data_IF_306324276957
#
_entry.id   IF_306324276957
#
_cell.length_a   1.000
_cell.length_b   1.000
_cell.length_c   1.000
_cell.angle_alpha   90.00
_cell.angle_beta   90.00
_cell.angle_gamma   90.00
#
_symmetry.space_group_name_H-M   'P 1'
#
loop_
_entity.id
_entity.type
_entity.pdbx_description
1 polymer ?
#
# COMPACT_ATOMS: atom_id res chain seq x y z
N UNK A 1 35.78 -24.64 -3.80
CA UNK A 1 35.46 -24.21 -4.85
C UNK A 1 34.82 -24.59 -5.89
N UNK A 2 33.80 -24.49 -5.98
CA UNK A 2 32.57 -24.82 -6.83
C UNK A 2 32.07 -24.00 -7.69
N UNK A 3 32.37 -23.80 -8.80
CA UNK A 3 32.09 -23.01 -9.61
C UNK A 3 30.46 -22.26 -9.97
N UNK A 4 30.05 -21.65 -9.82
CA UNK A 4 28.34 -20.96 -9.98
C UNK A 4 27.92 -21.04 -11.31
N UNK A 5 27.26 -22.04 -12.37
CA UNK A 5 26.72 -22.01 -13.49
C UNK A 5 25.60 -21.09 -13.40
N UNK A 6 26.15 -20.11 -14.10
CA UNK A 6 25.64 -18.66 -14.38
C UNK A 6 24.56 -18.63 -15.30
N UNK A 7 23.37 -19.11 -15.80
CA UNK A 7 22.35 -19.20 -16.33
C UNK A 7 21.73 -17.36 -16.67
N UNK A 8 22.43 -16.87 -17.49
CA UNK A 8 21.94 -15.28 -17.60
C UNK A 8 20.53 -15.94 -18.36
N UNK A 9 19.43 -15.91 -17.96
CA UNK A 9 18.15 -15.89 -19.10
C UNK A 9 17.37 -13.89 -18.50
N UNK A 10 17.84 -13.35 -19.66
CA UNK A 10 17.24 -12.17 -19.72
C UNK A 10 16.03 -12.28 -19.97
N UNK A 11 15.05 -11.75 -18.85
CA UNK A 11 13.44 -11.95 -18.99
C UNK A 11 13.18 -10.90 -19.71
N UNK A 12 13.04 -10.76 -21.43
CA UNK A 12 12.43 -10.16 -22.12
C UNK A 12 12.03 -11.04 -23.49
N UNK A 13 10.36 -11.46 -22.93
CA UNK A 13 9.34 -12.03 -23.37
C UNK A 13 8.42 -10.70 -24.03
N UNK A 14 9.13 -9.97 -25.10
CA UNK A 14 7.92 -8.89 -25.53
C UNK A 14 6.63 -9.81 -26.09
N UNK A 15 5.72 -10.13 -25.15
CA UNK A 15 4.25 -10.36 -25.81
C UNK A 15 3.95 -8.92 -25.71
N UNK A 16 3.52 -8.15 -27.42
CA UNK A 16 3.45 -6.67 -26.92
C UNK A 16 2.10 -6.84 -26.53
N UNK A 17 1.26 -5.85 -25.44
CA UNK A 17 0.28 -6.29 -25.29
C UNK A 17 -0.15 -4.97 -25.90
N UNK A 18 -1.46 -5.25 -26.97
CA UNK A 18 -1.81 -4.32 -27.99
C UNK A 18 -3.41 -3.83 -27.22
N UNK A 19 -3.73 -3.03 -26.46
CA UNK A 19 -4.60 -2.28 -26.46
C UNK A 19 -4.38 -1.67 -25.18
N UNK A 20 -5.66 -0.37 -24.96
CA UNK A 20 -5.41 0.03 -23.49
C UNK A 20 -5.58 -1.27 -22.37
N UNK A 21 -4.42 -0.65 -21.28
CA UNK A 21 -5.07 -1.42 -19.96
C UNK A 21 -5.88 -0.19 -18.87
N UNK A 22 -6.45 -1.35 -18.58
CA UNK A 22 -7.10 -0.38 -17.62
C UNK A 22 -7.09 -1.59 -16.51
N UNK A 23 -7.39 -0.56 -15.14
CA UNK A 23 -7.65 -0.92 -13.68
C UNK A 23 -8.55 -1.02 -12.35
N UNK A 24 -9.53 -0.76 -13.30
CA UNK A 24 -10.44 0.13 -12.55
C UNK A 24 -11.92 -0.49 -11.96
N UNK A 25 -11.72 -2.01 -12.45
CA UNK A 25 -12.94 -2.77 -12.31
C UNK A 25 -12.31 -3.59 -11.14
N UNK A 26 -12.68 -3.53 -9.59
CA UNK A 26 -11.79 -4.35 -8.46
C UNK A 26 -13.39 -4.88 -7.54
N UNK A 27 -12.57 -5.63 -6.58
CA UNK A 27 -13.29 -6.63 -5.80
C UNK A 27 -12.44 -6.26 -4.51
N UNK A 28 -13.21 -5.79 -3.95
CA UNK A 28 -12.40 -6.05 -2.15
C UNK A 28 -12.45 -7.36 -1.74
N UNK A 29 -11.87 -8.18 -1.21
CA UNK A 29 -11.82 -9.36 -0.19
C UNK A 29 -11.94 -9.28 1.17
N UNK A 30 -11.00 -8.63 1.92
CA UNK A 30 -10.85 -8.15 2.98
C UNK A 30 -10.29 -7.31 3.65
N UNK A 31 -10.33 -7.16 5.07
CA UNK A 31 -9.06 -6.05 5.57
C UNK A 31 -9.36 -6.48 7.22
N UNK A 32 -7.79 -6.16 7.24
CA UNK A 32 -7.54 -6.45 9.28
C UNK A 32 -6.69 -5.79 9.53
N UNK A 33 -6.16 -5.64 10.54
CA UNK A 33 -5.09 -4.81 10.82
C UNK A 33 -4.38 -5.34 12.16
N UNK A 34 -3.31 -5.27 12.43
CA UNK A 34 -2.39 -5.55 13.23
C UNK A 34 -2.35 -5.53 14.94
N UNK A 35 -3.51 -6.26 15.52
CA UNK A 35 -3.02 -5.64 16.91
C UNK A 35 -1.76 -5.79 17.16
N UNK A 36 -1.40 -4.59 18.34
CA UNK A 36 -0.35 -4.10 18.41
C UNK A 36 0.22 -4.84 20.14
N UNK A 37 1.00 -6.40 19.63
CA UNK A 37 1.52 -7.18 20.39
C UNK A 37 3.07 -6.96 20.21
N UNK A 38 3.86 -6.85 21.58
CA UNK A 38 4.93 -6.81 22.11
C UNK A 38 5.58 -8.26 21.21
N UNK A 39 6.83 -7.75 20.16
CA UNK A 39 7.43 -9.16 19.09
C UNK A 39 8.13 -10.29 20.07
N UNK A 40 8.60 -10.13 20.61
CA UNK A 40 9.21 -11.07 21.83
C UNK A 40 8.23 -12.10 22.32
N UNK A 41 7.42 -12.42 22.64
CA UNK A 41 6.39 -13.28 23.68
C UNK A 41 5.27 -13.52 23.12
N UNK A 42 4.69 -12.93 21.72
CA UNK A 42 3.14 -13.91 21.61
C UNK A 42 3.09 -14.04 19.96
N UNK A 43 2.33 -15.00 19.38
CA UNK A 43 1.81 -15.24 18.57
C UNK A 43 1.22 -14.34 17.56
N UNK A 44 1.47 -14.02 16.56
CA UNK A 44 1.26 -12.50 15.64
C UNK A 44 -0.18 -12.75 15.48
N UNK A 45 -1.05 -11.42 15.66
CA UNK A 45 -2.53 -11.46 16.21
C UNK A 45 -3.24 -10.19 14.99
N UNK A 46 -4.11 -10.65 14.30
CA UNK A 46 -5.01 -9.51 13.45
C UNK A 46 -6.42 -9.28 14.23
N UNK A 47 -6.55 -8.24 13.74
CA UNK A 47 -8.24 -7.54 14.15
C UNK A 47 -9.13 -7.39 12.95
N UNK A 48 -10.15 -8.38 12.52
CA UNK A 48 -10.56 -8.43 11.39
C UNK A 48 -12.24 -8.48 11.33
N UNK A 49 -12.45 -7.44 10.85
CA UNK A 49 -12.35 -6.67 10.05
C UNK A 49 -10.83 -5.74 10.06
N UNK A 50 -10.75 -5.21 11.51
CA UNK A 50 -9.81 -4.41 11.77
C UNK A 50 -10.64 -2.56 12.28
N UNK A 51 -9.84 -2.05 12.65
CA UNK A 51 -10.36 -0.57 13.38
C UNK A 51 -9.62 0.56 12.86
N UNK A 52 -10.06 0.41 11.14
CA UNK A 52 -9.59 2.03 10.35
C UNK A 52 -9.77 2.79 11.35
N UNK A 53 -8.64 4.20 10.95
CA UNK A 53 -8.90 5.44 11.20
C UNK A 53 -9.48 6.20 11.11
N UNK A 54 -10.10 7.02 12.13
CA UNK A 54 -11.28 7.93 10.96
C UNK A 54 -10.72 9.42 10.63
N UNK A 55 -10.57 10.24 9.72
CA UNK A 55 -10.23 11.34 10.03
C UNK A 55 -11.11 12.60 10.39
N UNK A 56 -10.06 12.97 11.17
CA UNK A 56 -10.52 13.93 11.72
C UNK A 56 -9.85 15.25 11.85
N UNK A 57 -10.37 16.61 11.37
CA UNK A 57 -9.52 17.69 10.87
C UNK A 57 -9.30 18.70 12.28
N UNK A 58 -7.96 18.91 12.77
CA UNK A 58 -7.96 19.99 13.71
C UNK A 58 -8.20 21.13 13.27
N UNK A 59 -8.58 22.40 14.02
CA UNK A 59 -8.24 23.52 13.83
C UNK A 59 -6.93 24.01 13.18
N UNK A 60 -6.98 24.73 12.17
CA UNK A 60 -5.68 25.01 11.17
C UNK A 60 -5.67 27.01 11.44
N UNK A 61 -4.69 27.07 11.43
CA UNK A 61 -3.25 26.54 10.92
C UNK A 61 -2.76 25.71 12.05
N UNK A 62 -2.63 24.61 12.36
CA UNK A 62 -1.70 24.06 12.82
C UNK A 62 -0.61 23.41 12.72
N UNK A 63 0.17 23.06 14.61
CA UNK A 63 2.04 23.03 14.24
C UNK A 63 2.09 21.23 14.11
N UNK A 64 3.03 20.72 13.70
CA UNK A 64 3.63 19.48 13.61
C UNK A 64 4.48 19.48 13.54
N UNK A 65 4.89 18.73 14.88
CA UNK A 65 6.95 18.34 14.69
C UNK A 65 6.57 17.07 13.95
N UNK A 66 8.19 17.12 13.17
CA UNK A 66 8.84 15.87 12.70
C UNK A 66 8.77 15.01 12.93
N UNK A 67 8.37 13.89 12.31
CA UNK A 67 8.88 12.46 12.04
C UNK A 67 10.01 12.29 12.84
N UNK A 68 10.23 11.83 14.30
CA UNK A 68 11.38 11.45 15.08
C UNK A 68 11.66 9.90 14.93
N UNK A 69 10.55 9.08 14.95
CA UNK A 69 11.06 7.64 15.69
C UNK A 69 11.54 6.84 14.26
N UNK A 70 11.58 5.63 14.10
CA UNK A 70 11.96 4.72 13.53
C UNK A 70 10.67 3.98 12.76
N UNK A 71 10.64 3.70 11.45
CA UNK A 71 9.47 3.41 10.96
C UNK A 71 9.75 1.49 10.64
N UNK A 72 8.46 0.84 10.61
CA UNK A 72 8.96 -0.51 10.03
C UNK A 72 9.12 -0.30 8.38
N UNK A 73 9.94 -0.98 7.93
CA UNK A 73 9.94 -0.99 6.23
C UNK A 73 8.99 -1.94 5.67
N UNK A 74 8.77 -2.73 6.97
CA UNK A 74 7.43 -3.94 6.45
C UNK A 74 7.46 -4.85 7.36
N UNK A 75 6.32 -4.34 7.75
CA UNK A 75 5.83 -5.19 9.25
C UNK A 75 5.71 -6.44 9.47
N UNK A 76 4.98 -6.96 8.06
CA UNK A 76 4.55 -8.21 7.95
C UNK A 76 5.68 -9.37 8.20
N UNK A 77 7.29 -8.46 7.18
CA UNK A 77 8.12 -9.43 7.16
C UNK A 77 8.75 -9.33 8.49
N UNK A 78 8.46 -8.61 9.76
CA UNK A 78 8.69 -8.69 11.16
C UNK A 78 8.00 -9.31 11.46
N UNK A 79 6.59 -9.74 11.72
CA UNK A 79 5.70 -10.16 12.56
C UNK A 79 5.80 -11.54 11.62
N UNK A 80 5.48 -12.29 10.65
CA UNK A 80 5.18 -13.39 10.01
C UNK A 80 6.66 -13.85 8.72
N UNK A 81 7.94 -13.79 9.41
CA UNK A 81 8.76 -13.67 8.03
C UNK A 81 8.29 -14.69 7.09
N UNK A 82 8.00 -15.92 7.29
CA UNK A 82 8.47 -16.85 6.42
C UNK A 82 7.01 -16.75 5.08
N UNK A 83 6.22 -16.49 5.78
CA UNK A 83 4.46 -16.25 5.11
C UNK A 83 3.70 -15.01 4.98
N UNK A 84 4.93 -13.50 4.77
CA UNK A 84 4.35 -12.57 4.33
C UNK A 84 2.83 -12.10 4.16
N UNK A 85 2.37 -12.94 3.30
CA UNK A 85 0.57 -13.03 2.79
C UNK A 85 -0.11 -14.46 3.67
N UNK A 86 0.06 -14.56 4.74
CA UNK A 86 -0.24 -15.36 5.36
C UNK A 86 -1.53 -14.60 6.31
N UNK A 87 -1.47 -13.41 6.93
CA UNK A 87 -2.16 -13.17 7.55
C UNK A 87 -3.64 -12.49 6.35
N UNK A 88 -3.31 -12.33 5.19
CA UNK A 88 -4.37 -12.20 4.42
C UNK A 88 -5.38 -13.20 3.77
N UNK A 89 -4.69 -14.44 4.03
CA UNK A 89 -5.82 -15.74 3.96
C UNK A 89 -6.50 -16.06 5.20
N UNK A 90 -5.76 -15.44 6.54
CA UNK A 90 -6.77 -15.97 7.13
C UNK A 90 -7.62 -14.82 7.75
N UNK A 91 -7.47 -13.51 7.37
CA UNK A 91 -8.72 -12.32 6.97
C UNK A 91 -10.10 -12.71 5.81
N UNK A 92 -9.00 -13.38 4.87
CA UNK A 92 -10.58 -13.98 3.55
C UNK A 92 -11.18 -14.85 4.36
N UNK A 93 -10.52 -15.97 4.75
CA UNK A 93 -11.03 -17.18 5.84
C UNK A 93 -12.52 -17.01 6.24
N UNK A 94 -12.44 -15.53 7.25
CA UNK A 94 -13.22 -15.05 8.23
C UNK A 94 -14.51 -14.03 7.22
N UNK A 95 -14.15 -13.42 6.39
CA UNK A 95 -14.88 -12.19 6.11
C UNK A 95 -15.57 -12.63 4.82
N UNK A 96 -15.11 -13.64 3.86
CA UNK A 96 -14.93 -14.17 2.53
C UNK A 96 -14.58 -15.54 2.30
N UNK A 97 -15.28 -16.18 3.19
CA UNK A 97 -14.66 -17.90 3.18
C UNK A 97 -14.69 -18.28 1.64
N UNK A 98 -15.88 -17.19 0.63
CA UNK A 98 -16.33 -18.74 -0.77
C UNK A 98 -15.21 -18.27 -1.80
N UNK A 99 -14.38 -17.25 -1.48
CA UNK A 99 -13.24 -16.92 -2.80
C UNK A 99 -12.26 -17.86 -2.89
N UNK A 100 -12.07 -17.93 -3.90
CA UNK A 100 -11.26 -19.04 -4.85
C UNK A 100 -9.74 -17.97 -5.06
N UNK A 101 -8.69 -18.64 -5.30
CA UNK A 101 -7.64 -18.19 -6.06
C UNK A 101 -7.44 -18.56 -7.03
N UNK A 102 -7.54 -19.13 -7.69
CA UNK A 102 -7.31 -20.52 -8.66
C UNK A 102 -6.67 -19.92 -9.85
N UNK A 103 -8.25 -18.40 -10.15
CA UNK A 103 -7.95 -17.39 -11.11
C UNK A 103 -6.87 -16.38 -11.45
N UNK A 104 -6.31 -16.62 -9.67
CA UNK A 104 -5.26 -15.21 -9.76
C UNK A 104 -3.62 -15.48 -10.45
N UNK A 105 -3.38 -14.64 -11.18
CA UNK A 105 -1.97 -14.63 -11.53
C UNK A 105 -1.22 -14.04 -10.82
N UNK A 106 -1.44 -13.21 -9.90
CA UNK A 106 -0.20 -11.86 -9.15
C UNK A 106 -0.82 -11.76 -7.87
N UNK A 107 -0.14 -12.14 -6.76
CA UNK A 107 -0.06 -11.22 -5.29
C UNK A 107 0.98 -10.97 -5.23
N UNK A 108 0.37 -9.71 -4.31
CA UNK A 108 1.51 -8.79 -4.60
C UNK A 108 1.09 -7.43 -3.39
N UNK A 109 2.09 -6.96 -3.08
CA UNK A 109 1.86 -5.70 -1.94
C UNK A 109 2.02 -4.50 -3.10
N UNK A 110 1.21 -3.16 -2.84
CA UNK A 110 1.00 -2.03 -3.59
C UNK A 110 2.39 -1.74 -3.95
N UNK A 111 3.11 -1.32 -2.54
CA UNK A 111 4.33 -0.93 -2.43
C UNK A 111 5.63 -1.77 -3.77
N UNK A 112 5.52 -2.87 -3.70
CA UNK A 112 6.23 -3.49 -4.38
C UNK A 112 5.85 -3.98 -6.20
N UNK A 113 4.30 -3.39 -6.51
CA UNK A 113 3.94 -3.16 -7.44
C UNK A 113 3.89 -2.10 -8.10
N UNK A 114 4.09 -0.63 -7.50
CA UNK A 114 4.76 0.43 -7.87
C UNK A 114 5.97 0.16 -7.89
N UNK A 115 7.13 -0.66 -7.28
CA UNK A 115 8.11 -0.52 -7.79
C UNK A 115 8.45 -1.32 -8.87
N UNK A 116 7.73 -2.29 -9.05
CA UNK A 116 8.40 -2.55 -10.27
C UNK A 116 7.45 -2.00 -11.45
N UNK A 117 6.46 -1.21 -11.25
CA UNK A 117 5.63 -0.40 -12.14
C UNK A 117 6.88 0.74 -12.66
N UNK A 118 8.06 1.32 -11.78
CA UNK A 118 9.00 2.32 -12.05
C UNK A 118 10.06 1.67 -12.89
N UNK A 119 10.22 0.33 -12.86
CA UNK A 119 11.25 -0.52 -13.48
C UNK A 119 10.59 -0.75 -15.11
N UNK A 120 9.75 -0.69 -15.22
CA UNK A 120 8.72 -1.03 -16.33
C UNK A 120 8.44 -0.01 -17.55
N UNK A 121 8.81 1.29 -16.32
CA UNK A 121 8.96 2.45 -17.09
C UNK A 121 10.45 3.15 -17.46
N UNK A 122 11.23 2.63 -16.74
CA UNK A 122 12.72 3.14 -16.67
C UNK A 122 12.80 4.15 -15.73
N UNK A 123 12.18 4.64 -14.60
CA UNK A 123 12.04 5.50 -13.69
C UNK A 123 12.88 5.35 -12.37
N UNK A 124 12.61 3.67 -12.28
CA UNK A 124 13.22 3.22 -10.86
C UNK A 124 14.80 3.60 -11.02
N UNK A 125 15.06 3.40 -9.84
CA UNK A 125 16.21 4.36 -9.12
C UNK A 125 16.82 3.63 -7.83
N UNK A 126 16.58 1.95 -7.55
CA UNK A 126 16.59 2.05 -6.64
C UNK A 126 17.11 0.41 -6.87
N UNK A 127 17.91 0.05 -5.77
CA UNK A 127 18.18 -1.78 -5.87
C UNK A 127 17.60 -2.22 -4.87
N UNK A 128 16.95 -3.07 -4.98
CA UNK A 128 16.03 -4.53 -4.09
C UNK A 128 16.23 -5.85 -4.59
N UNK A 129 16.29 -6.57 -3.65
CA UNK A 129 15.92 -7.93 -3.18
C UNK A 129 14.35 -8.64 -3.36
N UNK A 130 13.63 -9.58 -4.14
CA UNK A 130 12.23 -9.94 -3.66
C UNK A 130 12.61 -11.56 -4.28
N UNK A 131 11.51 -12.38 -3.25
CA UNK A 131 11.07 -13.37 -3.34
C UNK A 131 10.56 -13.83 -4.48
N UNK A 132 9.89 -14.60 -5.23
CA UNK A 132 9.17 -14.64 -5.89
C UNK A 132 9.26 -16.32 -5.81
N UNK A 133 7.37 -16.81 -5.74
CA UNK A 133 7.92 -18.37 -5.48
C UNK A 133 5.97 -18.26 -5.96
N UNK A 134 5.80 -19.57 -6.31
CA UNK A 134 4.48 -20.02 -6.98
C UNK A 134 3.99 -20.84 -6.13
N UNK A 135 2.53 -20.52 -6.26
CA UNK A 135 1.37 -21.45 -5.89
C UNK A 135 0.88 -21.60 -6.38
N UNK A 136 0.34 -23.00 -7.04
CA UNK A 136 -0.40 -23.06 -8.30
C UNK A 136 0.05 -22.53 -9.84
N UNK A 137 -0.86 -22.19 -9.99
CA UNK A 137 -0.56 -20.81 -11.29
C UNK A 137 -0.44 -19.54 -10.20
N UNK A 138 -0.17 -19.46 -9.66
CA UNK A 138 -0.48 -17.75 -8.87
C UNK A 138 1.15 -17.14 -8.45
N UNK A 139 1.57 -16.27 -8.87
CA UNK A 139 2.59 -15.71 -8.35
C UNK A 139 2.53 -14.66 -7.54
N UNK A 140 3.45 -15.17 -6.01
CA UNK A 140 3.80 -14.16 -5.13
C UNK A 140 4.94 -13.61 -4.74
N UNK A 141 4.67 -12.31 -4.59
CA UNK A 141 5.85 -11.11 -5.19
C UNK A 141 6.40 -10.82 -3.51
N UNK A 142 7.10 -10.83 -2.84
CA UNK A 142 7.78 -11.04 -1.31
C UNK A 142 9.30 -10.22 -1.17
N UNK A 143 8.81 -9.12 -0.39
CA UNK A 143 9.74 -8.47 -0.12
C UNK A 143 10.68 -9.22 0.84
N UNK A 144 12.48 -8.80 0.76
CA UNK A 144 13.58 -9.32 1.54
C UNK A 144 13.90 -8.22 2.09
N UNK A 145 14.26 -8.48 3.76
CA UNK A 145 14.59 -7.50 4.24
C UNK A 145 14.06 -7.33 5.85
N UNK A 146 13.67 -7.46 6.36
CA UNK A 146 13.42 -6.86 7.88
C UNK A 146 13.69 -5.72 8.69
N UNK A 147 13.35 -4.84 9.05
CA UNK A 147 14.35 -3.38 9.64
C UNK A 147 13.15 -2.52 9.62
N UNK A 148 13.90 -1.63 10.87
CA UNK A 148 13.35 -0.18 10.69
C UNK A 148 14.24 0.81 10.07
N UNK A 149 13.20 1.81 9.29
CA UNK A 149 14.25 2.84 8.50
C UNK A 149 13.89 4.03 9.57
N UNK A 150 14.86 4.88 9.53
CA UNK A 150 15.18 5.84 10.35
C UNK A 150 13.71 7.31 9.32
N UNK A 151 13.36 8.18 9.86
CA UNK A 151 12.53 8.91 9.33
C UNK A 151 13.65 9.89 8.60
N UNK A 152 13.09 10.57 7.25
CA UNK A 152 13.53 11.38 6.61
C UNK A 152 13.85 12.53 7.22
N UNK A 153 14.76 13.06 6.66
CA UNK A 153 14.86 14.62 7.77
C UNK A 153 14.01 15.69 7.02
N UNK A 154 13.10 16.58 7.46
CA UNK A 154 11.97 16.96 7.26
C UNK A 154 11.19 16.20 6.94
N UNK A 155 10.94 15.26 7.28
CA UNK A 155 9.57 14.62 7.32
C UNK A 155 8.68 14.57 8.57
N UNK A 156 7.19 14.76 7.92
CA UNK A 156 6.06 15.02 8.78
C UNK A 156 4.83 14.29 8.74
N UNK A 157 4.99 12.80 7.84
CA UNK A 157 3.85 12.33 7.47
C UNK A 157 2.99 11.48 8.40
N UNK A 158 4.15 10.92 9.41
CA UNK A 158 3.47 10.40 10.42
C UNK A 158 2.68 10.84 11.46
N UNK A 159 3.23 12.10 11.86
CA UNK A 159 2.75 12.89 13.00
C UNK A 159 1.68 13.43 12.27
N UNK A 160 1.67 13.78 10.97
CA UNK A 160 -0.07 14.32 10.49
C UNK A 160 -0.64 13.51 10.21
N UNK A 161 -0.57 12.32 9.94
CA UNK A 161 -1.94 10.68 10.04
C UNK A 161 -1.97 11.05 11.43
N UNK A 162 -1.31 10.84 12.71
CA UNK A 162 -1.61 10.79 14.11
C UNK A 162 -2.65 11.85 14.67
N UNK A 163 -2.15 13.58 14.05
CA UNK A 163 -3.23 14.31 14.52
C UNK A 163 -4.57 14.45 13.39
N UNK A 164 -4.25 14.23 12.60
CA UNK A 164 -5.34 14.21 11.18
C UNK A 164 -6.47 12.93 11.53
N UNK A 165 -6.06 12.47 12.31
CA UNK A 165 -7.02 10.64 12.31
C UNK A 165 -7.14 10.56 13.94
N UNK A 166 -8.07 9.63 14.26
CA UNK A 166 -8.34 9.37 15.44
C UNK A 166 -8.56 7.90 15.55
N UNK A 167 -8.40 6.91 16.36
CA UNK A 167 -8.92 5.67 16.49
C UNK A 167 -10.27 5.88 16.66
N UNK A 168 -10.50 4.12 16.18
CA UNK A 168 -12.10 3.48 15.98
C UNK A 168 -12.59 2.39 17.53
N UNK A 169 -11.19 2.28 17.68
CA UNK A 169 -10.76 1.03 19.11
C UNK A 169 -11.97 1.69 20.58
N UNK A 170 -12.73 0.63 21.07
CA UNK A 170 -12.52 0.95 22.14
C UNK A 170 -11.87 1.07 23.34
N UNK A 171 -11.01 0.59 23.07
CA UNK A 171 -9.93 0.63 24.58
C UNK A 171 -8.06 0.71 24.36
N UNK A 172 -7.20 0.90 25.69
CA UNK A 172 -5.91 1.16 25.57
C UNK A 172 -4.92 0.42 24.57
N UNK A 173 -5.30 -0.41 23.68
CA UNK A 173 -4.32 -0.99 22.40
C UNK A 173 -3.85 0.11 21.37
N UNK A 174 -4.39 1.02 22.24
CA UNK A 174 -3.71 2.83 21.40
C UNK A 174 -2.01 2.44 20.28
N UNK A 175 -2.62 1.67 19.52
CA UNK A 175 -0.92 1.56 18.54
C UNK A 175 -0.96 0.44 17.84
N UNK A 176 -2.65 -0.01 17.00
CA UNK A 176 -2.67 -1.18 16.22
C UNK A 176 -1.77 -0.60 14.75
N UNK A 177 -1.10 -1.45 14.77
CA UNK A 177 -0.14 -1.35 13.68
C UNK A 177 -0.41 -1.46 11.95
N UNK A 178 -0.74 -0.18 11.11
CA UNK A 178 -1.59 -0.67 10.23
C UNK A 178 -2.83 -1.03 9.78
N UNK A 179 -3.65 -0.31 9.13
CA UNK A 179 -4.97 -1.32 8.75
C UNK A 179 -4.32 -1.54 7.22
N UNK A 180 -5.09 -2.78 7.18
CA UNK A 180 -4.63 -3.54 5.53
C UNK A 180 -5.57 -3.61 4.60
N UNK A 181 -5.93 -3.50 3.48
CA UNK A 181 -7.21 -3.51 2.49
C UNK A 181 -6.77 -4.64 1.22
N UNK A 182 -7.46 -5.72 0.81
CA UNK A 182 -6.75 -6.53 0.61
C UNK A 182 -7.71 -6.40 -1.26
N UNK A 183 -7.51 -5.89 -2.00
CA UNK A 183 -8.16 -5.73 -3.63
C UNK A 183 -7.99 -6.80 -4.68
N UNK A 184 -9.01 -7.49 -5.12
CA UNK A 184 -8.93 -7.96 -6.41
C UNK A 184 -9.49 -7.06 -7.38
N UNK A 185 -7.96 -7.00 -8.49
CA UNK A 185 -8.56 -6.56 -9.80
C UNK A 185 -7.77 -6.69 -11.05
N UNK A 186 -8.58 -6.55 -12.11
CA UNK A 186 -7.99 -6.42 -13.92
C UNK A 186 -6.97 -5.81 -13.70
N UNK A 187 -5.54 -6.10 -13.80
CA UNK A 187 -4.66 -5.21 -14.92
C UNK A 187 -3.94 -5.96 -15.99
N UNK A 188 -4.93 -5.29 -17.38
CA UNK A 188 -5.07 -5.57 -18.60
C UNK A 188 -5.50 -7.12 -18.42
N UNK A 189 -4.99 -8.28 -18.93
CA UNK A 189 -5.17 -9.70 -19.10
C UNK A 189 -4.76 -10.32 -17.71
N UNK A 190 -4.17 -9.62 -16.63
CA UNK A 190 -4.19 -10.06 -15.26
C UNK A 190 -5.03 -10.09 -14.11
N UNK A 191 -5.35 -11.23 -13.77
CA UNK A 191 -5.94 -10.85 -12.24
C UNK A 191 -4.81 -10.89 -11.47
N UNK A 192 -4.72 -9.66 -10.61
CA UNK A 192 -4.36 -9.64 -9.49
C UNK A 192 -4.85 -9.13 -8.07
N UNK A 193 -4.22 -9.69 -7.03
CA UNK A 193 -4.63 -9.49 -6.03
C UNK A 193 -3.41 -8.44 -5.25
N UNK A 194 -3.59 -7.75 -4.62
CA UNK A 194 -3.31 -6.26 -4.15
C UNK A 194 -3.21 -6.35 -2.65
N UNK A 195 -2.65 -6.50 -1.54
CA UNK A 195 -2.37 -5.77 -0.54
C UNK A 195 -2.12 -4.43 -0.43
N UNK A 196 -2.63 -3.44 0.59
CA UNK A 196 -2.23 -2.45 0.42
C UNK A 196 -2.69 -1.53 1.92
N UNK A 197 -1.87 -0.99 2.38
CA UNK A 197 -2.41 -0.05 3.53
C UNK A 197 -3.57 1.10 3.59
N UNK A 198 -4.31 1.11 4.13
CA UNK A 198 -5.60 2.25 4.43
C UNK A 198 -4.86 3.47 5.40
N UNK A 199 -5.01 4.87 4.87
CA UNK A 199 -4.23 5.69 5.93
C UNK A 199 -5.75 6.08 7.11
N UNK A 200 -6.45 6.49 6.65
CA UNK A 200 -8.14 6.74 6.82
C UNK A 200 -9.33 6.21 6.73
N UNK A 201 -10.59 6.77 7.26
CA UNK A 201 -11.68 7.13 6.32
C UNK A 201 -12.67 8.24 6.59
N UNK A 202 -13.25 8.45 6.12
CA UNK A 202 -14.43 9.96 6.28
C UNK A 202 -15.51 9.65 6.27
N UNK A 203 -16.39 10.85 6.83
CA UNK A 203 -17.46 10.49 7.68
C UNK A 203 -18.37 10.80 6.43
N UNK A 204 -19.35 10.08 6.26
CA UNK A 204 -20.36 10.26 5.35
C UNK A 204 -20.61 11.88 4.60
N UNK A 205 -20.49 12.76 5.41
CA UNK A 205 -20.61 14.19 5.51
C UNK A 205 -19.27 14.56 4.45
N UNK A 206 -18.13 14.04 4.63
CA UNK A 206 -16.85 15.11 4.05
C UNK A 206 -16.76 13.70 3.09
N UNK A 207 -17.67 12.56 2.65
CA UNK A 207 -17.78 12.00 1.34
C UNK A 207 -18.01 12.71 0.30
N UNK A 208 -17.58 12.69 -1.10
CA UNK A 208 -18.19 13.06 -2.14
C UNK A 208 -19.22 12.53 -2.45
N UNK A 209 -20.45 12.96 -2.96
CA UNK A 209 -21.83 12.33 -2.91
C UNK A 209 -21.60 11.28 -3.77
N UNK A 210 -22.45 9.92 -3.28
CA UNK A 210 -22.20 8.77 -3.71
C UNK A 210 -24.02 9.04 -4.79
N UNK A 211 -23.28 8.06 -6.17
CA UNK A 211 -24.59 7.83 -7.19
C UNK A 211 -24.96 6.58 -7.19
N UNK A 212 -24.21 5.43 -6.43
CA UNK A 212 -24.23 4.37 -6.24
C UNK A 212 -24.34 3.70 -4.48
N UNK A 213 -24.68 2.08 -4.58
CA UNK A 213 -24.38 1.46 -3.51
C UNK A 213 -22.80 0.92 -3.35
N UNK A 214 -21.74 0.37 -2.45
CA UNK A 214 -20.84 0.14 -2.58
C UNK A 214 -21.20 -1.59 -2.67
N UNK A 215 -20.81 -2.42 -3.92
CA UNK A 215 -21.35 -3.05 -4.49
C UNK A 215 -19.79 -4.04 -4.83
N UNK A 216 -18.57 -3.20 -4.40
CA UNK A 216 -17.14 -4.10 -4.27
C UNK A 216 -16.77 -4.96 -3.09
N UNK A 217 -17.33 -5.08 -2.27
CA UNK A 217 -17.36 -6.21 -1.20
C UNK A 217 -18.54 -7.09 -0.98
N UNK A 218 -18.37 -8.24 -1.29
CA UNK A 218 -19.62 -9.16 -0.64
C UNK A 218 -19.37 -10.29 0.20
N UNK A 219 -18.24 -9.90 1.56
CA UNK A 219 -18.10 -10.75 2.31
C UNK A 219 -18.83 -10.23 3.67
N UNK A 220 -18.72 -10.47 4.50
CA UNK A 220 -19.21 -10.48 6.17
C UNK A 220 -18.51 -8.85 6.65
N UNK A 221 -19.71 -7.89 6.69
CA UNK A 221 -19.09 -6.69 6.84
C UNK A 221 -18.13 -6.15 8.82
N UNK A 222 -18.96 -7.67 9.81
CA UNK A 222 -18.82 -7.67 10.75
C UNK A 222 -18.45 -9.20 10.67
N UNK A 223 -17.37 -9.92 11.95
CA UNK A 223 -17.31 -11.23 12.14
C UNK A 223 -18.19 -11.39 13.91
N UNK A 224 -18.76 -12.17 13.85
CA UNK A 224 -18.87 -12.53 15.44
C UNK A 224 -17.73 -13.35 16.10
N UNK A 225 -17.86 -12.22 17.21
CA UNK A 225 -16.65 -13.13 18.24
C UNK A 225 -17.08 -14.28 18.93
N UNK A 226 -18.13 -14.44 19.18
CA UNK A 226 -18.80 -16.15 19.71
C UNK A 226 -18.45 -17.05 19.26
N UNK A 227 -17.59 -17.05 17.87
CA UNK A 227 -17.07 -18.11 16.75
C UNK A 227 -15.90 -18.70 17.34
N UNK A 228 -16.18 -20.01 17.86
CA UNK A 228 -14.94 -20.73 18.56
C UNK A 228 -13.64 -21.15 17.31
N UNK A 229 -13.45 -21.06 16.44
CA UNK A 229 -13.04 -21.01 15.35
C UNK A 229 -12.88 -19.99 14.14
N UNK A 230 -12.13 -19.18 14.19
CA UNK A 230 -11.80 -18.29 13.36
C UNK A 230 -10.41 -18.92 12.92
N UNK A 231 -10.19 -18.66 11.17
CA UNK A 231 -9.05 -18.99 10.49
C UNK A 231 -8.65 -20.22 10.60
N UNK A 232 -7.51 -20.38 9.27
CA UNK A 232 -7.31 -21.77 8.89
C UNK A 232 -6.06 -22.02 10.41
N UNK A 233 -6.47 -23.14 11.11
CA UNK A 233 -5.38 -23.55 11.59
C UNK A 233 -4.43 -24.36 10.77
N UNK A 234 -2.88 -23.93 11.01
CA UNK A 234 -1.72 -24.46 11.22
C UNK A 234 -0.51 -24.24 11.74
N UNK A 235 0.68 -24.60 11.75
CA UNK A 235 1.43 -24.59 12.91
C UNK A 235 2.23 -23.33 13.28
N UNK A 236 2.18 -22.04 12.39
CA UNK A 236 2.36 -20.56 12.53
C UNK A 236 1.21 -19.46 11.92
N UNK A 237 0.12 -20.84 11.93
CA UNK A 237 -1.08 -19.32 12.14
C UNK A 237 -1.28 -18.11 12.44
N UNK A 238 -1.23 -16.82 12.14
CA UNK A 238 -1.75 -15.81 12.62
C UNK A 238 -3.03 -16.23 13.24
N UNK A 239 -3.06 -15.53 14.54
CA UNK A 239 -4.49 -15.32 15.46
C UNK A 239 -4.95 -14.43 14.60
N UNK A 240 -6.91 -14.49 14.84
CA UNK A 240 -7.96 -13.61 14.60
C UNK A 240 -8.60 -13.31 15.52
N UNK A 241 -8.63 -11.92 15.91
CA UNK A 241 -9.34 -11.65 16.94
C UNK A 241 -10.44 -10.37 15.88
N UNK A 242 -11.83 -11.01 16.01
CA UNK A 242 -12.97 -10.29 15.86
C UNK A 242 -12.83 -9.07 16.02
N UNK A 243 -12.84 -7.61 15.65
CA UNK A 243 -12.65 -6.81 15.70
C UNK A 243 -12.86 -5.61 14.79
N UNK A 244 -13.95 -4.68 15.05
CA UNK A 244 -13.93 -3.65 14.13
C UNK A 244 -15.36 -3.33 13.25
N UNK A 245 -14.71 -3.18 11.74
CA UNK A 245 -16.02 -3.22 10.54
C UNK A 245 -15.56 -2.66 9.50
N UNK A 246 -16.06 -3.58 8.79
CA UNK A 246 -15.73 -3.12 7.42
C UNK A 246 -15.89 -1.51 6.80
N UNK A 247 -15.43 -0.91 6.28
CA UNK A 247 -15.63 0.56 5.87
C UNK A 247 -15.52 0.22 4.13
N UNK A 248 -16.21 0.95 3.79
CA UNK A 248 -17.10 0.76 2.30
C UNK A 248 -15.65 1.64 1.15
N UNK A 249 -15.32 0.86 0.26
CA UNK A 249 -13.91 1.61 -0.53
C UNK A 249 -14.32 2.95 -0.61
N UNK A 250 -15.36 3.54 -0.80
CA UNK A 250 -15.97 4.84 -1.40
C UNK A 250 -15.57 5.85 0.09
N UNK A 251 -15.11 5.36 1.08
CA UNK A 251 -15.25 6.05 2.57
C UNK A 251 -13.70 6.07 2.60
N UNK A 252 -13.19 5.22 1.92
CA UNK A 252 -11.18 5.23 2.59
C UNK A 252 -11.05 6.30 1.65
N UNK A 253 -9.73 6.81 2.10
CA UNK A 253 -8.95 8.29 1.59
C UNK A 253 -7.10 7.65 1.60
N UNK A 254 -6.32 7.91 1.04
CA UNK A 254 -5.20 8.32 0.99
C UNK A 254 -4.65 9.67 1.97
N UNK A 255 -3.36 9.88 3.16
CA UNK A 255 -3.12 10.94 3.73
C UNK A 255 -1.79 11.81 3.27
N UNK A 256 -1.87 12.76 2.51
CA UNK A 256 -0.29 13.08 1.96
C UNK A 256 0.40 14.67 2.34
N UNK A 257 1.32 14.75 3.14
CA UNK A 257 1.74 16.09 3.49
C UNK A 257 2.79 16.94 2.25
N UNK A 258 2.63 18.03 1.92
CA UNK A 258 3.83 18.79 0.73
C UNK A 258 3.87 19.82 1.28
N UNK A 259 4.97 20.55 0.82
CA UNK A 259 5.45 21.93 0.72
C UNK A 259 5.40 22.54 -0.77
N UNK A 260 5.04 21.65 -1.61
CA UNK A 260 5.20 22.64 -3.14
C UNK A 260 3.60 22.57 -3.22
N UNK A 261 2.59 22.33 -2.76
CA UNK A 261 0.85 22.48 -2.94
C UNK A 261 0.26 21.57 -4.04
N UNK A 262 -0.99 21.00 -3.57
CA UNK A 262 -2.07 20.13 -3.68
C UNK A 262 -1.71 19.48 -5.20
N UNK A 263 -2.08 20.31 -6.37
CA UNK A 263 -1.67 20.05 -7.51
C UNK A 263 -0.44 19.23 -7.39
N UNK A 264 0.74 19.51 -7.25
CA UNK A 264 2.07 19.48 -7.94
C UNK A 264 2.09 17.65 -6.75
N UNK A 265 1.04 17.75 -5.87
CA UNK A 265 1.54 16.49 -4.99
C UNK A 265 0.36 14.96 -5.40
N UNK A 266 -0.80 15.89 -6.07
CA UNK A 266 -1.27 14.75 -6.61
C UNK A 266 -0.75 14.24 -7.74
N UNK A 267 -0.12 14.83 -8.76
CA UNK A 267 0.51 14.33 -10.25
C UNK A 267 1.47 14.05 -9.69
N UNK A 268 2.23 13.97 -8.43
CA UNK A 268 3.60 13.02 -8.26
C UNK A 268 3.35 11.95 -7.81
N UNK A 269 1.79 11.76 -6.97
CA UNK A 269 1.50 10.30 -6.31
C UNK A 269 0.52 9.58 -7.23
N UNK A 270 0.49 10.25 -8.25
CA UNK A 270 -0.82 9.62 -9.24
C UNK A 270 -0.32 8.16 -9.82
N UNK A 271 0.50 6.90 -9.99
CA UNK A 271 0.75 6.13 -9.61
C UNK A 271 -0.27 5.12 -8.61
N UNK A 272 0.43 5.45 -7.61
CA UNK A 272 0.07 5.11 -5.99
C UNK A 272 -1.50 4.95 -5.76
N UNK A 273 -2.06 6.63 -6.15
CA UNK A 273 -3.41 6.32 -6.08
C UNK A 273 -4.09 5.99 -7.29
N UNK A 274 -4.10 6.11 -8.08
CA UNK A 274 -4.21 4.81 -9.38
C UNK A 274 -4.05 3.54 -8.77
N UNK A 275 -3.43 2.92 -8.61
CA UNK A 275 -3.11 1.58 -7.87
C UNK A 275 -3.67 1.08 -6.73
N UNK A 276 -4.62 2.35 -5.58
CA UNK A 276 -5.15 2.38 -4.61
C UNK A 276 -6.92 1.91 -4.81
N UNK A 277 -7.38 2.29 -5.96
CA UNK A 277 -8.62 2.35 -6.34
C UNK A 277 -9.26 3.33 -5.28
N UNK A 278 -8.83 4.23 -4.69
CA UNK A 278 -9.64 5.07 -3.94
C UNK A 278 -9.98 6.69 -4.93
N UNK A 279 -11.34 7.15 -4.31
CA UNK A 279 -11.45 8.13 -5.01
C UNK A 279 -11.53 9.46 -4.14
N UNK A 280 -10.79 9.88 -3.17
CA UNK A 280 -9.96 10.63 -2.51
C UNK A 280 -8.77 11.04 -2.16
N UNK A 281 -8.13 11.96 -1.83
CA UNK A 281 -7.03 12.16 -0.98
C UNK A 281 -7.17 13.14 -0.49
N UNK A 282 -6.48 13.26 0.99
CA UNK A 282 -6.30 14.67 2.14
C UNK A 282 -4.81 14.65 1.97
N UNK A 283 -4.48 15.65 1.66
CA UNK A 283 -3.48 16.77 1.61
C UNK A 283 -3.24 17.80 2.22
N UNK A 284 -2.50 17.67 3.26
CA UNK A 284 -1.83 18.44 4.21
C UNK A 284 -0.61 19.15 3.35
N UNK A 285 -1.44 21.07 3.44
CA UNK A 285 0.03 21.74 2.81
C UNK A 285 0.24 22.60 4.25
N UNK A 286 1.88 22.85 3.76
CA UNK A 286 2.72 23.72 4.23
C UNK A 286 2.69 24.82 3.20
N UNK A 287 2.55 24.92 2.11
CA UNK A 287 2.87 26.06 1.41
C UNK A 287 1.63 27.06 1.75
N UNK A 288 0.45 26.72 1.68
CA UNK A 288 -0.41 28.24 1.60
C UNK A 288 -0.64 28.70 2.97
N UNK A 289 0.40 29.17 3.08
CA UNK A 289 0.05 30.27 4.40
C UNK A 289 -0.66 31.46 3.83
N UNK A 290 -2.30 31.67 4.15
CA UNK A 290 -3.08 32.15 3.85
C UNK A 290 -2.94 33.91 3.76
N UNK A 291 -2.75 33.92 2.62
CA UNK A 291 -3.03 35.75 1.60
C UNK A 291 -3.91 35.42 1.40
N UNK A 292 -5.29 35.56 2.29
CA UNK A 292 -6.58 36.31 1.93
C UNK A 292 -7.07 36.86 0.46
N UNK A 293 -7.10 36.13 -0.49
CA UNK A 293 -7.46 36.73 -1.84
C UNK A 293 -8.41 38.24 -1.60
N UNK A 294 -9.19 38.30 -0.81
CA UNK A 294 -9.74 39.17 -0.42
C UNK A 294 -8.82 40.49 -0.17
N UNK A 295 -7.77 40.22 -0.04
CA UNK A 295 -6.51 42.20 0.20
C UNK A 295 -6.09 41.77 -1.19
N UNK A 296 -6.45 42.83 -1.52
CA UNK A 296 -5.81 43.55 -3.18
C UNK A 296 -4.20 43.73 -2.95
N UNK A 297 -3.21 43.48 -2.39
CA UNK A 297 -1.52 43.74 -2.01
C UNK A 297 -1.19 43.95 -3.18
N UNK A 298 -0.19 44.99 -2.88
CA UNK A 298 0.87 45.49 -4.33
C UNK A 298 1.71 44.66 -4.74
N UNK A 299 2.60 44.59 -5.11
CA UNK A 299 3.43 43.80 -5.81
C UNK A 299 4.57 43.79 -4.75
N UNK A 300 4.90 44.92 -3.89
CA UNK A 300 5.91 44.80 -2.85
C UNK A 300 5.29 44.30 -1.43
N UNK A 301 4.46 44.17 -1.16
CA UNK A 301 3.46 43.84 0.42
C UNK A 301 3.50 42.09 -0.22
N UNK A 302 3.37 42.03 -1.27
CA UNK A 302 3.52 40.33 -1.44
C UNK A 302 4.73 39.38 -1.26
N UNK A 303 5.66 40.40 -2.21
CA UNK A 303 7.19 40.14 -1.83
C UNK A 303 7.91 40.04 -0.23
N UNK A 304 6.82 41.06 0.65
CA UNK A 304 7.77 41.02 1.83
C UNK A 304 6.61 39.57 2.69
N UNK A 305 5.58 39.56 2.37
CA UNK A 305 4.72 38.71 2.80
C UNK A 305 5.23 37.50 2.53
N UNK A 306 5.62 37.14 1.46
CA UNK A 306 6.40 35.76 1.23
C UNK A 306 7.60 35.69 1.76
N UNK A 307 8.43 36.81 1.84
CA UNK A 307 10.07 36.47 2.29
C UNK A 307 9.69 36.43 3.80
N UNK A 308 8.41 37.17 4.48
CA UNK A 308 8.50 36.99 6.05
C UNK A 308 7.89 35.39 6.25
N UNK A 309 6.76 35.21 5.62
CA UNK A 309 6.34 33.38 5.36
C UNK A 309 7.44 31.98 4.99
N UNK A 310 8.92 32.60 4.53
CA UNK A 310 9.89 31.96 4.09
C UNK A 310 10.62 32.20 5.39
N UNK A 311 11.04 32.81 5.70
CA UNK A 311 11.59 33.14 7.16
C UNK A 311 10.86 32.21 9.02
N UNK A 312 9.46 32.64 8.60
CA UNK A 312 8.83 31.60 9.63
C UNK A 312 9.26 29.90 9.07
N UNK A 313 9.01 29.74 8.10
CA UNK A 313 9.37 28.49 7.98
C UNK A 313 10.83 27.94 7.84
N UNK A 314 11.66 28.98 7.98
CA UNK A 314 12.64 28.25 7.91
C UNK A 314 13.41 28.13 9.54
N UNK A 315 12.54 28.61 10.46
CA UNK A 315 12.47 29.01 12.18
C UNK A 315 12.02 28.14 12.31
N UNK A 316 10.74 27.40 11.89
CA UNK A 316 9.92 26.42 12.10
C UNK A 316 10.73 24.91 12.20
N UNK A 317 11.78 24.68 10.76
CA UNK A 317 11.89 23.70 10.78
C UNK A 317 13.31 23.50 11.43
N UNK A 318 14.13 24.94 11.51
CA UNK A 318 14.95 24.70 12.56
C UNK A 318 14.28 24.25 13.69
N UNK A 319 13.49 24.65 14.34
CA UNK A 319 12.41 24.25 15.32
C UNK A 319 12.51 22.84 15.49
N UNK A 320 12.08 22.08 14.41
CA UNK A 320 12.26 20.40 14.14
C UNK A 320 10.47 20.61 14.23
N UNK A 321 9.49 21.44 13.75
CA UNK A 321 8.22 21.64 13.51
C UNK A 321 7.63 22.01 11.91
N UNK A 322 6.79 21.89 11.26
CA UNK A 322 5.75 22.74 10.33
C UNK A 322 4.52 22.80 10.87
N UNK A 323 4.31 24.19 10.18
CA UNK A 323 2.93 24.77 10.09
C UNK A 323 2.70 24.27 9.14
N UNK A 324 0.74 23.54 8.88
CA UNK A 324 -0.04 23.24 8.35
C UNK A 324 -1.38 24.03 8.07
N UNK A 325 -1.60 24.39 7.10
CA UNK A 325 -2.61 25.96 6.72
C UNK A 325 -3.80 25.10 5.99
N UNK A 326 -3.69 24.25 5.33
CA UNK A 326 -4.52 23.21 4.83
C UNK A 326 -4.54 22.02 4.87
N UNK A 327 -5.74 20.83 4.81
CA UNK A 327 -6.32 19.55 5.00
C UNK A 327 -7.34 19.55 4.56
N UNK A 328 -7.32 19.37 2.58
CA UNK A 328 -8.71 19.32 2.54
C UNK A 328 -8.81 17.53 1.59
N UNK A 329 -9.98 17.69 1.62
CA UNK A 329 -10.54 15.92 0.54
C UNK A 329 -10.22 16.72 -0.44
N UNK A 330 -9.76 15.64 -1.19
CA UNK A 330 -9.94 15.78 -2.92
C UNK A 330 -10.29 14.95 -3.53
N UNK A 331 -11.43 15.14 -4.32
CA UNK A 331 -12.21 13.71 -5.21
C UNK A 331 -10.71 13.59 -6.39
N UNK A 332 -10.41 12.57 -6.78
CA UNK A 332 -9.17 12.60 -7.53
C UNK A 332 -10.08 11.13 -8.68
N UNK A 333 -10.72 11.03 -8.85
CA UNK A 333 -11.49 10.09 -9.55
C UNK A 333 -10.72 10.62 -11.42
N UNK A 334 -11.40 11.76 -11.35
CA UNK A 334 -10.91 12.58 -12.49
C UNK A 334 -9.30 12.50 -12.49
N UNK A 335 -8.46 12.68 -11.45
CA UNK A 335 -6.70 12.53 -11.43
C UNK A 335 -6.43 11.22 -12.25
N UNK A 336 -6.61 10.14 -11.14
CA UNK A 336 -6.78 8.94 -11.72
C UNK A 336 -6.79 8.31 -13.45
N UNK A 337 -8.41 8.54 -13.71
CA UNK A 337 -8.62 8.62 -15.07
C UNK A 337 -7.23 9.51 -15.79
N UNK A 338 -7.01 10.30 -15.81
CA UNK A 338 -5.72 10.95 -16.68
C UNK A 338 -4.78 10.81 -16.33
N UNK A 339 -4.46 10.13 -15.38
CA UNK A 339 -3.26 9.22 -15.33
C UNK A 339 -2.74 7.91 -15.89
N UNK A 340 -4.58 7.39 -15.86
CA UNK A 340 -4.04 6.06 -16.34
C UNK A 340 -4.21 6.11 -17.76
N UNK A 341 -4.72 7.20 -18.31
CA UNK A 341 -4.60 7.63 -20.12
C UNK A 341 -3.14 8.21 -20.64
N UNK A 342 -2.54 8.58 -19.65
CA UNK A 342 -1.46 9.41 -20.01
C UNK A 342 -0.23 8.53 -19.54
N UNK A 343 -0.11 7.27 -19.24
CA UNK A 343 0.56 5.94 -18.77
C UNK A 343 0.61 4.83 -19.13
N UNK A 344 -0.62 5.02 -20.42
CA UNK A 344 -0.87 3.55 -20.95
C UNK A 344 0.52 2.58 -21.14
N UNK A 345 1.71 3.46 -22.31
CA UNK A 345 2.97 3.00 -22.79
C UNK A 345 3.72 2.51 -21.30
N UNK A 346 3.98 2.73 -20.32
CA UNK A 346 4.21 2.18 -19.26
C UNK A 346 3.42 1.06 -18.39
N UNK A 347 1.90 1.20 -18.30
CA UNK A 347 1.58 0.24 -18.06
C UNK A 347 1.41 -1.03 -18.78
N UNK A 348 1.38 -0.63 -20.29
CA UNK A 348 1.55 -1.97 -21.25
C UNK A 348 2.74 -2.72 -20.97
N UNK A 349 4.08 -2.37 -20.94
CA UNK A 349 5.23 -2.48 -20.62
C UNK A 349 5.93 -2.80 -19.02
N UNK A 350 4.87 -2.83 -18.42
CA UNK A 350 4.30 -3.78 -16.90
C UNK A 350 3.86 -4.86 -16.63
N UNK A 351 2.54 -4.81 -17.56
CA UNK A 351 2.12 -6.01 -17.94
C UNK A 351 3.06 -6.81 -18.30
N UNK A 352 3.56 -6.49 -19.17
CA UNK A 352 4.80 -7.36 -20.09
C UNK A 352 5.37 -8.22 -19.29
N UNK A 353 5.87 -7.19 -18.34
CA UNK A 353 6.91 -7.42 -17.10
C UNK A 353 6.39 -8.62 -16.07
N UNK A 354 4.97 -8.37 -15.72
CA UNK A 354 4.57 -9.16 -14.80
C UNK A 354 3.90 -10.85 -15.71
N UNK A 355 3.35 -10.66 -16.28
CA UNK A 355 3.56 -11.69 -17.17
C UNK A 355 5.34 -12.48 -17.19
N UNK A 356 5.78 -11.86 -18.02
CA UNK A 356 7.31 -12.46 -17.98
C UNK A 356 7.84 -13.33 -17.08
N UNK A 357 7.50 -12.80 -15.27
CA UNK A 357 7.87 -13.02 -14.39
C UNK A 357 7.37 -14.27 -14.12
N UNK A 358 5.64 -14.48 -14.06
CA UNK A 358 4.97 -15.34 -14.33
C UNK A 358 5.61 -16.54 -14.97
N UNK A 359 5.82 -16.31 -15.95
CA UNK A 359 6.24 -17.83 -17.02
C UNK A 359 7.24 -18.06 -16.50
N UNK A 360 8.82 -17.22 -16.27
CA UNK A 360 9.67 -17.36 -16.38
C UNK A 360 9.93 -18.31 -14.60
N UNK A 361 9.55 -18.13 -14.16
CA UNK A 361 9.19 -18.25 -12.37
C UNK A 361 8.57 -19.93 -12.40
N UNK A 362 7.68 -19.94 -13.03
CA UNK A 362 6.63 -21.54 -13.69
C UNK A 362 7.19 -22.70 -14.02
N UNK A 363 8.54 -21.75 -14.46
CA UNK A 363 9.16 -23.15 -15.93
C UNK A 363 10.67 -23.37 -14.76
N UNK A 364 10.76 -22.75 -13.07
CA UNK A 364 11.93 -23.09 -12.58
C UNK A 364 11.10 -24.34 -11.93
N UNK A 365 11.72 -25.18 -11.30
CA UNK A 365 11.78 -26.32 -10.71
C UNK A 365 11.57 -26.39 -9.00
N UNK A 366 10.27 -26.24 -8.52
CA UNK A 366 10.02 -25.89 -7.32
C UNK A 366 9.22 -24.27 -7.21
N UNK A 367 9.46 -23.68 -8.53
CA UNK A 367 8.53 -21.86 -8.60
C UNK A 367 9.17 -21.14 -7.51
N UNK A 368 10.18 -21.29 -7.30
CA UNK A 368 11.08 -20.05 -6.25
C UNK A 368 12.17 -19.79 -6.79
N UNK A 369 11.91 -18.02 -7.00
CA UNK A 369 12.92 -17.72 -7.46
C UNK A 369 13.70 -16.30 -6.84
N UNK A 370 14.69 -15.98 -6.33
CA UNK A 370 15.62 -14.40 -6.37
C UNK A 370 15.42 -13.85 -7.42
N UNK A 371 14.35 -12.75 -7.47
CA UNK A 371 14.53 -11.57 -8.34
C UNK A 371 15.49 -10.44 -7.57
N UNK A 372 16.61 -9.78 -8.11
CA UNK A 372 17.28 -8.71 -7.67
C UNK A 372 17.46 -7.55 -8.80
N UNK A 373 17.92 -6.85 -8.36
CA UNK A 373 18.20 -5.63 -8.74
C UNK A 373 19.49 -4.94 -8.43
N UNK A 374 20.56 -5.47 -8.70
CA UNK A 374 21.78 -4.73 -7.92
C UNK A 374 22.28 -3.49 -8.32
N UNK A 375 22.03 -3.40 -9.40
CA UNK A 375 22.35 -1.75 -9.91
C UNK A 375 20.88 -0.43 -9.96
N UNK A 376 21.01 0.28 -10.24
CA UNK A 376 20.05 1.41 -10.65
C UNK A 376 19.82 1.21 -11.71
N UNK A 377 20.54 1.34 -12.56
CA UNK A 377 20.47 0.93 -14.46
C UNK A 377 20.76 -0.43 -14.60
N UNK A 378 21.24 -1.04 -13.76
CA UNK A 378 21.44 -2.63 -14.23
C UNK A 378 20.21 -3.19 -14.72
N UNK A 379 20.56 -4.36 -15.32
CA UNK A 379 19.11 -5.42 -15.51
C UNK A 379 18.25 -6.07 -14.25
N UNK A 380 16.99 -6.62 -14.43
CA UNK A 380 16.61 -7.35 -13.73
C UNK A 380 17.58 -9.33 -13.70
N UNK A 381 17.17 -9.79 -12.54
CA UNK A 381 18.54 -10.85 -12.23
C UNK A 381 17.50 -11.72 -11.58
N UNK A 382 17.64 -12.82 -12.60
CA UNK A 382 16.61 -14.04 -11.62
C UNK A 382 17.93 -14.99 -11.41
N UNK A 383 17.65 -15.65 -9.75
CA UNK A 383 18.66 -16.31 -9.56
C UNK A 383 17.17 -17.48 -8.92
N UNK A 384 17.46 -18.71 -9.08
CA UNK A 384 16.60 -20.36 -8.78
C UNK A 384 17.38 -19.74 -6.95
N UNK A 385 16.19 -20.16 -6.24
CA UNK A 385 15.64 -20.51 -5.09
C UNK A 385 16.41 -21.93 -4.65
N UNK A 386 17.38 -21.64 -3.41
CA UNK A 386 17.59 -22.32 -2.56
C UNK A 386 16.59 -23.38 -1.97
N UNK A 387 17.18 -24.34 -1.24
CA UNK A 387 16.56 -25.35 0.03
C UNK A 387 15.84 -24.64 0.82
N UNK A 388 16.64 -22.93 1.51
CA UNK A 388 15.70 -22.48 2.58
C UNK A 388 14.98 -21.38 2.06
N UNK A 389 14.44 -21.47 0.69
CA UNK A 389 13.40 -20.81 0.34
C UNK A 389 12.29 -21.35 0.71
N UNK A 390 11.56 -20.46 1.83
CA UNK A 390 10.58 -21.14 2.34
C UNK A 390 9.11 -21.49 0.85
N UNK A 391 8.10 -21.82 1.14
CA UNK A 391 6.44 -21.69 0.21
C UNK A 391 6.23 -20.38 0.27
N UNK A 392 5.41 -19.80 -0.64
CA UNK A 392 4.67 -18.48 -0.63
C UNK A 392 3.92 -18.54 0.69
N UNK A 393 2.61 -20.15 0.50
CA UNK A 393 2.09 -20.14 2.00
C UNK A 393 1.84 -21.72 2.29
N UNK A 394 1.57 -21.75 3.99
CA UNK A 394 0.92 -23.20 4.23
C UNK A 394 0.56 -23.90 3.31
N UNK A 395 0.32 -24.83 3.86
CA UNK A 395 -0.24 -26.01 2.46
C UNK A 395 -2.12 -26.03 3.02
N UNK A 396 -2.62 -25.58 4.08
CA UNK A 396 -3.43 -25.57 4.60
C UNK A 396 -4.26 -24.63 3.88
N UNK A 397 -3.82 -23.52 4.03
CA UNK A 397 -4.14 -22.32 2.99
C UNK A 397 -4.31 -22.67 1.88
N UNK A 398 -3.31 -22.73 0.90
CA UNK A 398 -3.18 -23.85 -0.26
C UNK A 398 -4.83 -24.48 -0.44
N UNK A 399 -4.87 -25.90 0.82
CA UNK A 399 -5.93 -26.53 0.50
C UNK A 399 -7.54 -26.21 0.60
N UNK A 400 -7.29 -24.97 0.81
CA UNK A 400 -8.60 -24.10 1.44
C UNK A 400 -9.10 -23.33 -0.15
N UNK A 401 -8.35 -22.47 -0.45
CA UNK A 401 -8.47 -21.50 -1.70
C UNK A 401 -7.70 -21.67 -3.32
N UNK A 402 -7.36 -23.06 -3.16
CA UNK A 402 -6.26 -23.50 -4.95
C UNK A 402 -7.64 -24.77 -5.30
N UNK A 403 -8.92 -24.75 -4.95
CA UNK A 403 -9.00 -25.88 -5.31
C UNK A 403 -9.93 -26.16 -6.58
#
# INVERSE_FOLDING_TARGET
>A
MAAAASSETTATSSTDITGPVHGHDFEDLCTYEWKNTPLKDRTPTIYVPGYARRFNKPALPCKIDQDADQAWKDQHISRVFDFQFEPLFQAVSVMNPNVQFHDIDVIVRRSTLLLLLQVAEAKDRQTFDLDLKMAGKTLFIQGKGAGRVNAAKNSYGRNFEDQFTESTEPTEDTGADGYHRVLRYKLGPLNLVVRLETDAFLNEVEAPVKESEDTTFRGKRTIDASSQHLGIPHTRATSIVAGGRYIPQSLVTELKTTNTGTEHMVKKCGSQLWASQYDTIIIGDRKSGETDQSVRLTSDERREAAEKLRLDKEEAEAGGYAMFYSANVKDIRRDCSQWEDSNQAGLQKFVGLLKGLVEAVSKVKGGKVLLRKAHRTGPLELYKGGEAMTDALPKEIIDVFWV
#
